data_IF_066117529852
#
_entry.id   IF_066117529852
#
_cell.length_a   1.000
_cell.length_b   1.000
_cell.length_c   1.000
_cell.angle_alpha   90.00
_cell.angle_beta   90.00
_cell.angle_gamma   90.00
#
_symmetry.space_group_name_H-M   'P 1'
#
loop_
_entity.id
_entity.type
_entity.pdbx_description
1 polymer ?
#
# COMPACT_ATOMS: atom_id res chain seq x y z
N UNK A 1 -10.72 -28.04 10.79
CA UNK A 1 -10.72 -26.65 11.24
C UNK A 1 -12.23 -25.54 11.24
N UNK A 2 -12.68 -25.03 11.86
CA UNK A 2 -14.03 -24.68 11.61
C UNK A 2 -13.46 -23.38 10.58
N UNK A 3 -14.58 -22.75 10.03
CA UNK A 3 -14.92 -21.74 9.15
C UNK A 3 -14.18 -20.75 10.25
N UNK A 4 -14.56 -20.10 11.48
CA UNK A 4 -14.32 -19.30 12.01
C UNK A 4 -12.81 -19.20 12.11
N UNK A 5 -11.93 -20.48 12.68
CA UNK A 5 -10.06 -20.63 12.74
C UNK A 5 -9.77 -20.24 11.30
N UNK A 6 -10.60 -20.85 10.05
CA UNK A 6 -9.95 -20.59 8.79
C UNK A 6 -9.86 -18.96 8.70
N UNK A 7 -10.61 -18.34 9.13
CA UNK A 7 -10.77 -17.03 8.67
C UNK A 7 -9.47 -16.44 9.61
N UNK A 8 -9.85 -16.66 10.86
CA UNK A 8 -8.54 -15.85 11.96
C UNK A 8 -6.69 -16.34 11.56
N UNK A 9 -7.26 -17.15 10.59
CA UNK A 9 -5.62 -17.49 10.95
C UNK A 9 -5.12 -17.10 9.64
N UNK A 10 -5.85 -16.55 8.17
CA UNK A 10 -5.85 -15.82 6.83
C UNK A 10 -5.54 -14.00 7.83
N UNK A 11 -6.53 -13.62 8.42
CA UNK A 11 -6.19 -12.75 9.02
C UNK A 11 -4.80 -12.22 9.74
N UNK A 12 -4.25 -13.50 10.59
CA UNK A 12 -3.36 -13.05 11.13
C UNK A 12 -2.12 -13.20 10.89
N UNK A 13 -2.37 -14.21 9.48
CA UNK A 13 -0.86 -14.37 8.42
C UNK A 13 -0.90 -13.46 7.52
N UNK A 14 -1.75 -12.73 7.49
CA UNK A 14 -1.81 -11.33 6.43
C UNK A 14 -1.38 -10.41 6.76
N UNK A 15 -0.21 -9.70 5.94
CA UNK A 15 0.24 -8.03 6.04
C UNK A 15 -0.31 -7.34 4.95
N UNK A 16 -1.10 -6.25 5.01
CA UNK A 16 -1.27 -5.69 4.20
C UNK A 16 -0.34 -4.78 4.05
N UNK A 17 0.08 -4.14 2.53
CA UNK A 17 1.30 -3.34 2.29
C UNK A 17 0.85 -2.19 1.36
N UNK A 18 1.09 -1.27 1.72
CA UNK A 18 0.27 0.09 0.18
C UNK A 18 1.45 0.19 -0.51
N UNK A 19 1.07 0.74 -1.77
CA UNK A 19 2.17 0.60 -2.82
C UNK A 19 3.14 1.95 -3.13
N UNK A 20 1.95 3.40 -3.12
CA UNK A 20 2.57 4.34 -3.44
C UNK A 20 3.00 5.03 -2.44
N UNK A 21 4.19 5.05 -2.09
CA UNK A 21 4.81 5.95 -1.27
C UNK A 21 5.59 5.10 0.08
N UNK A 22 5.12 3.78 -0.37
CA UNK A 22 5.64 2.55 0.91
C UNK A 22 6.66 1.58 0.35
N UNK A 23 6.06 1.14 -1.07
CA UNK A 23 6.73 -0.04 -1.73
C UNK A 23 7.09 1.14 -2.94
N UNK A 24 7.24 2.01 -3.71
CA UNK A 24 7.37 2.86 -4.84
C UNK A 24 7.24 4.06 -4.07
N UNK A 25 8.52 5.14 -4.83
CA UNK A 25 8.56 5.97 -3.87
C UNK A 25 7.66 6.90 -4.06
N UNK A 26 7.24 6.91 -5.66
CA UNK A 26 5.93 8.08 -6.08
C UNK A 26 5.78 9.00 -5.76
N UNK A 27 7.20 9.77 -6.21
CA UNK A 27 7.78 10.93 -5.84
C UNK A 27 7.14 12.67 -6.57
N UNK A 28 6.49 11.82 -7.69
CA UNK A 28 5.44 13.05 -8.64
C UNK A 28 3.75 12.76 -8.49
N UNK A 29 3.29 12.01 -7.46
CA UNK A 29 2.61 11.83 -7.57
C UNK A 29 1.55 10.86 -8.51
N UNK A 30 0.27 11.22 -8.51
CA UNK A 30 -0.28 10.94 -10.07
C UNK A 30 0.95 10.95 -11.74
N UNK A 31 1.00 12.01 -11.49
CA UNK A 31 2.23 12.69 -13.11
C UNK A 31 1.31 11.74 -14.13
N UNK A 32 1.84 11.01 -15.31
CA UNK A 32 1.38 10.19 -16.08
C UNK A 32 0.55 8.87 -16.08
N UNK A 33 0.51 8.50 -14.86
CA UNK A 33 -0.12 7.52 -14.17
C UNK A 33 0.98 6.14 -14.54
N UNK A 34 2.11 6.29 -14.99
CA UNK A 34 3.24 4.82 -15.02
C UNK A 34 3.72 4.58 -13.57
N UNK A 35 3.93 3.70 -13.46
CA UNK A 35 5.34 3.26 -11.92
C UNK A 35 6.86 3.73 -12.48
N UNK A 36 7.07 5.20 -12.20
CA UNK A 36 8.11 5.80 -12.66
C UNK A 36 9.36 5.47 -11.93
N UNK A 37 8.84 5.77 -10.72
CA UNK A 37 10.06 5.36 -9.76
C UNK A 37 10.93 4.22 -9.29
N UNK A 38 12.32 3.85 -8.74
CA UNK A 38 12.36 3.17 -7.77
C UNK A 38 11.95 2.81 -6.79
N UNK A 39 12.06 1.58 -6.33
CA UNK A 39 11.50 1.14 -5.01
C UNK A 39 11.70 2.24 -3.98
N UNK A 40 11.39 2.04 -2.96
CA UNK A 40 11.71 3.04 -1.32
C UNK A 40 13.19 2.19 -0.85
N UNK A 41 13.73 3.25 -0.10
CA UNK A 41 15.35 2.92 0.51
C UNK A 41 14.52 1.31 1.59
N UNK A 42 15.21 0.27 1.20
CA UNK A 42 14.81 -1.10 2.04
C UNK A 42 13.30 -1.56 2.63
N UNK A 43 13.01 -1.16 1.08
CA UNK A 43 11.52 -1.98 0.88
C UNK A 43 11.62 -3.70 0.31
N UNK A 44 12.75 -3.97 -0.70
CA UNK A 44 12.63 -4.60 -1.52
C UNK A 44 13.08 -5.73 0.04
N UNK A 45 14.11 -5.65 0.78
CA UNK A 45 14.47 -6.22 1.85
C UNK A 45 13.43 -6.60 2.26
N UNK A 46 12.60 -5.47 3.00
CA UNK A 46 11.51 -5.52 3.50
C UNK A 46 10.02 -6.79 3.48
N UNK A 47 9.71 -6.34 1.95
CA UNK A 47 9.05 -7.46 1.18
C UNK A 47 8.88 -9.16 1.50
N UNK A 48 10.89 -8.93 1.08
CA UNK A 48 11.23 -10.22 1.26
C UNK A 48 11.61 -10.89 3.03
N UNK A 49 11.42 -10.30 3.62
CA UNK A 49 11.53 -10.83 5.00
C UNK A 49 10.18 -10.63 5.87
N UNK A 50 8.78 -9.78 5.38
CA UNK A 50 7.60 -10.54 5.92
C UNK A 50 6.97 -11.51 5.34
N UNK A 51 7.51 -12.06 3.61
CA UNK A 51 6.84 -13.35 3.27
C UNK A 51 7.91 -14.27 3.92
N UNK A 52 8.65 -14.49 4.67
CA UNK A 52 9.26 -15.63 5.46
C UNK A 52 7.98 -16.08 6.13
N UNK A 53 7.20 -15.59 6.64
CA UNK A 53 6.38 -15.68 7.73
C UNK A 53 4.80 -15.04 7.64
N UNK A 54 4.49 -14.20 6.31
CA UNK A 54 3.30 -13.53 6.29
C UNK A 54 3.46 -14.08 5.02
N UNK A 55 1.67 -13.59 4.72
CA UNK A 55 1.24 -13.49 3.23
C UNK A 55 0.95 -11.58 2.79
N UNK A 56 1.80 -11.46 2.24
CA UNK A 56 2.33 -10.13 1.64
C UNK A 56 0.86 -9.73 0.87
N UNK A 57 0.39 -8.65 1.68
CA UNK A 57 -1.12 -8.37 0.07
C UNK A 57 -0.34 -6.86 -0.46
N UNK A 58 -0.23 -6.44 -0.97
CA UNK A 58 -0.16 -5.27 -1.99
C UNK A 58 -1.98 -4.61 -2.07
N UNK A 59 -2.24 -3.86 -0.89
CA UNK A 59 -3.13 -3.10 -0.63
C UNK A 59 -3.05 -2.04 -1.32
N UNK A 60 -3.40 -1.28 -2.76
CA UNK A 60 -3.46 -0.25 -3.35
C UNK A 60 -4.37 0.50 -4.33
N UNK A 61 -4.92 1.36 -4.32
CA UNK A 61 -6.00 1.98 -5.33
C UNK A 61 -5.17 1.94 -6.54
N UNK A 62 -4.20 2.08 -7.04
CA UNK A 62 -3.82 1.90 -7.84
C UNK A 62 -4.46 0.84 -8.49
N UNK A 63 -4.92 -0.49 -8.02
CA UNK A 63 -5.07 -2.09 -8.63
C UNK A 63 -6.55 -1.62 -8.72
N UNK A 64 -7.22 -0.98 -8.45
CA UNK A 64 -8.67 -0.24 -8.88
C UNK A 64 -9.04 -0.94 -10.35
N UNK A 65 -9.72 -1.20 -10.66
CA UNK A 65 -9.83 -1.63 -12.34
C UNK A 65 -10.85 -0.43 -12.90
N UNK A 66 -11.46 0.46 -12.27
CA UNK A 66 -11.96 1.15 -12.26
C UNK A 66 -11.10 2.57 -13.66
N UNK A 67 -9.79 2.63 -12.97
CA UNK A 67 -9.01 3.83 -13.18
C UNK A 67 -8.37 3.23 -14.35
N UNK A 68 -8.21 4.73 -15.39
CA UNK A 68 -7.68 4.87 -16.40
C UNK A 68 -6.70 3.28 -16.85
N UNK A 69 -6.81 3.37 -18.39
CA UNK A 69 -5.69 2.24 -18.79
C UNK A 69 -4.41 3.30 -19.19
N UNK A 70 -3.77 2.90 -18.44
CA UNK A 70 -1.77 3.71 -18.72
C UNK A 70 -1.14 2.80 -19.89
N UNK A 71 -1.10 3.50 -21.10
CA UNK A 71 -0.50 2.46 -22.52
C UNK A 71 -1.06 1.04 -22.50
N UNK A 72 -2.24 1.29 -22.53
CA UNK A 72 -3.02 -0.09 -22.81
C UNK A 72 -3.52 -1.41 -21.52
N UNK A 73 -2.78 -0.50 -20.42
CA UNK A 73 -2.70 -0.96 -19.07
C UNK A 73 -3.47 -1.38 -18.11
N UNK A 74 -3.81 -2.26 -17.15
CA UNK A 74 -4.42 -1.66 -15.87
C UNK A 74 -3.20 -1.22 -14.92
N UNK A 75 -3.83 -0.53 -13.38
CA UNK A 75 -2.77 -0.81 -12.94
C UNK A 75 -2.22 -2.24 -12.00
N UNK A 76 -3.10 -2.89 -12.18
CA UNK A 76 -2.55 -4.41 -11.67
C UNK A 76 -1.37 -4.84 -12.25
N UNK A 77 -1.36 -4.89 -13.27
CA UNK A 77 -0.72 -5.14 -14.82
C UNK A 77 1.17 -4.33 -14.79
N UNK A 78 0.85 -2.85 -14.56
CA UNK A 78 2.23 -2.07 -13.92
C UNK A 78 2.54 -2.46 -12.61
N UNK A 79 1.54 -2.92 -11.69
CA UNK A 79 1.97 -3.54 -10.84
C UNK A 79 3.16 -4.35 -10.55
N UNK A 80 2.46 -5.34 -11.55
CA UNK A 80 3.13 -6.80 -11.97
C UNK A 80 4.24 -6.95 -12.11
N UNK A 81 4.99 -5.91 -13.33
CA UNK A 81 5.90 -5.65 -14.32
C UNK A 81 6.77 -4.74 -13.29
N UNK A 82 6.65 -3.93 -12.36
CA UNK A 82 7.11 -3.01 -12.02
C UNK A 82 7.90 -3.82 -10.82
N UNK A 83 7.13 -4.75 -10.08
CA UNK A 83 7.55 -5.78 -8.89
C UNK A 83 8.89 -7.19 -9.27
N UNK A 84 8.31 -7.23 -10.89
CA UNK A 84 8.92 -8.30 -11.48
C UNK A 84 10.58 -7.66 -12.08
N UNK A 85 10.36 -6.52 -12.34
CA UNK A 85 11.70 -6.05 -12.71
C UNK A 85 12.67 -5.67 -11.39
N UNK A 86 12.09 -5.58 -10.31
CA UNK A 86 12.31 -5.41 -9.01
C UNK A 86 13.13 -7.17 -8.41
N UNK A 87 12.38 -7.79 -9.24
CA UNK A 87 12.48 -9.19 -8.42
C UNK A 87 11.57 -9.70 -7.42
N UNK A 88 11.22 -8.72 -6.78
CA UNK A 88 10.18 -9.23 -5.83
C UNK A 88 8.66 -9.81 -5.75
N UNK A 89 7.88 -9.89 -6.98
CA UNK A 89 6.62 -10.30 -7.56
C UNK A 89 6.43 -11.55 -7.20
N UNK A 90 7.39 -12.64 -7.14
CA UNK A 90 7.68 -14.24 -6.25
C UNK A 90 7.47 -13.65 -4.32
N UNK A 91 6.97 -12.67 -4.07
CA UNK A 91 7.18 -12.75 -2.23
C UNK A 91 5.87 -11.99 -1.95
N UNK A 92 5.06 -11.79 -2.82
CA UNK A 92 3.84 -10.93 -3.15
C UNK A 92 3.06 -12.04 -3.15
N UNK A 93 1.72 -12.23 -1.98
CA UNK A 93 1.07 -13.26 -2.30
C UNK A 93 -0.36 -12.79 -3.17
N UNK A 94 -0.94 -11.18 -3.15
CA UNK A 94 -1.57 -10.55 -3.90
C UNK A 94 -1.25 -9.39 -4.33
N UNK A 95 -1.95 -8.77 -5.06
CA UNK A 95 -2.31 -7.23 -5.42
C UNK A 95 -3.76 -6.92 -5.60
N UNK A 96 -4.36 -6.01 -4.78
CA UNK A 96 -5.96 -5.96 -4.50
C UNK A 96 -6.20 -3.94 -4.18
N UNK A 97 -7.05 -3.25 -4.74
CA UNK A 97 -7.72 -2.76 -4.00
C UNK A 97 -8.95 -2.84 -3.15
N UNK A 98 -9.60 -4.16 -2.86
CA UNK A 98 -10.69 -4.26 -2.07
C UNK A 98 -9.48 -4.03 -0.44
N UNK A 99 -10.21 -4.02 0.50
CA UNK A 99 -9.78 -4.34 2.01
C UNK A 99 -9.62 -5.86 2.12
N UNK A 100 -8.16 -5.90 2.91
CA UNK A 100 -8.15 -7.48 2.80
C UNK A 100 -8.50 -7.61 4.29
N UNK A 101 -8.36 -8.58 5.08
CA UNK A 101 -8.34 -9.23 6.63
C UNK A 101 -6.96 -9.31 6.47
N UNK A 102 -6.72 -8.67 7.59
CA UNK A 102 -4.87 -8.17 7.83
C UNK A 102 -4.85 -8.13 9.26
N UNK A 103 -3.95 -8.52 9.88
CA UNK A 103 -2.78 -8.47 10.85
C UNK A 103 -2.48 -7.10 11.29
N UNK A 104 -1.75 -6.59 10.28
CA UNK A 104 -0.75 -5.52 10.06
C UNK A 104 -1.28 -4.85 8.45
N UNK A 105 -1.21 -3.05 8.98
CA UNK A 105 -1.34 -2.39 7.29
C UNK A 105 -0.55 -1.23 7.57
N UNK A 106 0.75 -1.32 6.40
CA UNK A 106 1.93 -0.71 6.83
C UNK A 106 1.49 0.44 5.53
N UNK A 107 1.19 1.66 6.05
CA UNK A 107 0.41 3.02 4.99
C UNK A 107 1.41 4.02 5.20
N UNK A 108 1.74 5.21 4.10
CA UNK A 108 2.30 6.25 4.65
C UNK A 108 1.22 7.45 4.99
N UNK A 109 0.16 6.97 4.59
CA UNK A 109 -0.86 7.72 5.15
C UNK A 109 -2.01 7.55 6.63
N UNK A 110 -1.58 6.16 7.06
CA UNK A 110 -2.54 5.96 7.91
C UNK A 110 -1.70 6.30 9.33
N UNK A 111 -2.78 7.08 10.01
CA UNK A 111 -2.63 7.00 11.12
C UNK A 111 -2.63 5.83 12.40
N UNK A 112 -2.07 5.70 12.83
CA UNK A 112 -2.33 4.58 13.58
C UNK A 112 -3.86 4.78 14.86
N UNK A 113 -4.76 4.07 14.50
CA UNK A 113 -6.19 4.61 16.07
C UNK A 113 -5.31 3.62 17.40
N UNK A 114 -5.35 4.85 18.38
CA UNK A 114 -5.20 4.36 19.77
C UNK A 114 -6.76 5.00 20.30
N UNK A 115 -7.16 5.77 20.11
CA UNK A 115 -8.54 6.63 20.52
C UNK A 115 -9.16 7.83 19.91
N UNK A 116 -10.34 8.04 19.73
CA UNK A 116 -10.71 9.00 18.89
C UNK A 116 -10.10 10.50 19.23
N UNK A 117 -9.48 10.74 20.86
CA UNK A 117 -9.04 12.45 21.44
C UNK A 117 -7.41 12.08 20.97
N UNK A 118 -6.95 11.15 20.90
CA UNK A 118 -5.78 11.26 19.61
C UNK A 118 -6.24 11.40 18.98
N UNK A 119 -6.84 10.58 18.30
CA UNK A 119 -6.92 10.94 16.72
C UNK A 119 -7.60 12.98 16.02
N UNK A 120 -8.21 13.07 16.92
CA UNK A 120 -8.93 14.35 16.57
C UNK A 120 -7.43 15.39 17.11
N UNK A 121 -6.89 14.84 17.81
CA UNK A 121 -5.55 15.83 18.00
C UNK A 121 -4.25 15.89 17.40
N UNK A 122 -4.25 15.01 16.98
CA UNK A 122 -3.41 15.12 15.59
C UNK A 122 -4.22 15.83 14.01
N UNK A 123 -5.50 15.26 13.76
CA UNK A 123 -6.06 16.12 13.17
C UNK A 123 -5.69 17.74 13.03
N UNK A 124 -6.19 17.85 14.39
CA UNK A 124 -6.48 19.44 14.45
C UNK A 124 -4.74 20.12 14.24
N UNK A 125 -3.95 19.54 14.66
CA UNK A 125 -2.62 19.64 14.59
C UNK A 125 -1.70 19.89 13.55
N UNK A 126 -2.34 18.91 12.73
CA UNK A 126 -2.08 18.57 11.04
C UNK A 126 -3.20 19.15 9.97
N UNK A 127 -3.86 19.68 10.04
CA UNK A 127 -4.79 20.07 9.49
C UNK A 127 -3.95 21.09 8.38
N UNK A 128 -4.48 21.39 7.31
CA UNK A 128 -4.25 21.81 6.15
C UNK A 128 -4.78 23.32 6.11
N UNK A 129 -5.01 24.20 7.31
CA UNK A 129 -5.15 25.62 7.74
C UNK A 129 -3.49 26.16 7.91
N UNK A 130 -2.91 25.45 7.92
CA UNK A 130 -1.18 25.78 8.08
C UNK A 130 -0.69 25.53 6.94
N UNK A 131 -1.19 25.67 5.70
CA UNK A 131 -0.80 26.01 4.18
C UNK A 131 -1.64 27.28 3.59
N UNK A 132 -0.72 28.02 4.15
CA UNK A 132 -0.96 29.24 3.27
C UNK A 132 -1.17 29.75 1.81
N UNK A 133 -2.24 29.36 1.51
CA UNK A 133 -2.49 29.39 -0.07
C UNK A 133 -2.56 30.94 -0.75
N UNK A 134 -2.03 32.04 -0.13
CA UNK A 134 -1.75 32.73 -1.00
C UNK A 134 0.06 32.79 -1.44
N UNK A 135 0.66 31.43 -1.40
CA UNK A 135 2.03 31.23 -2.38
C UNK A 135 1.98 30.90 -3.07
N UNK A 136 0.72 30.02 -3.91
CA UNK A 136 0.39 29.55 -5.28
C UNK A 136 -0.18 31.01 -6.21
#
# INVERSE_FOLDING_TARGET
MSFEDEIHDEILSTVAVDFDGVIHKNSKGFHDGTIYDEPVDGAVDAIKFLSKSYRVVIFTCKANPSRPLINGKTGHELIVEWLTKYGIINFVSSITHEKPGAFLYIDDKAIRFTDWNDMINYIDTNSVESLDISKF
#
